data_IF_132574861683
#
_entry.id   IF_132574861683
#
_cell.length_a   1.000
_cell.length_b   1.000
_cell.length_c   1.000
_cell.angle_alpha   90.00
_cell.angle_beta   90.00
_cell.angle_gamma   90.00
#
_symmetry.space_group_name_H-M   'P 1'
#
loop_
_entity.id
_entity.type
_entity.pdbx_description
1 polymer ?
#
# COMPACT_ATOMS: atom_id res chain seq x y z
N UNK A 1 -13.18 11.36 -22.42
CA UNK A 1 -12.45 10.73 -21.99
C UNK A 1 -11.94 12.15 -21.34
N UNK A 2 -11.32 11.65 -20.04
CA UNK A 2 -10.92 13.16 -18.92
C UNK A 2 -8.84 12.26 -19.21
N UNK A 3 -8.74 13.75 -19.40
CA UNK A 3 -7.02 13.54 -20.11
C UNK A 3 -6.24 14.42 -19.06
N UNK A 4 -4.67 14.35 -18.19
CA UNK A 4 -4.30 15.29 -17.04
C UNK A 4 -3.37 16.29 -18.02
N UNK A 5 -3.28 17.33 -17.23
CA UNK A 5 -3.53 18.81 -17.89
C UNK A 5 -2.01 18.46 -18.36
N UNK A 6 -1.05 18.29 -17.09
CA UNK A 6 0.24 18.09 -17.04
C UNK A 6 0.90 17.09 -18.22
N UNK A 7 0.33 16.56 -18.49
CA UNK A 7 1.40 15.24 -19.31
C UNK A 7 0.26 15.15 -20.71
N UNK A 8 -1.19 15.21 -20.97
CA UNK A 8 -2.00 14.58 -21.60
C UNK A 8 -2.46 13.18 -21.89
N UNK A 9 -1.94 12.24 -20.64
CA UNK A 9 -2.06 11.18 -20.29
C UNK A 9 -3.84 11.02 -19.72
N UNK A 10 -4.51 9.91 -20.35
CA UNK A 10 -5.93 9.37 -20.26
C UNK A 10 -5.78 9.07 -18.69
N UNK A 11 -7.33 9.44 -18.02
CA UNK A 11 -6.90 9.75 -16.71
C UNK A 11 -8.17 8.11 -16.38
N UNK A 12 -8.01 7.29 -16.17
CA UNK A 12 -8.15 6.19 -15.62
C UNK A 12 -7.96 5.60 -14.43
N UNK A 13 -8.69 4.18 -13.84
CA UNK A 13 -8.07 3.73 -12.57
C UNK A 13 -6.98 2.92 -13.18
N UNK A 14 -6.92 2.30 -14.08
CA UNK A 14 -6.01 1.66 -14.38
C UNK A 14 -4.25 2.18 -14.34
N UNK A 15 -4.38 3.48 -15.00
CA UNK A 15 -2.86 4.05 -15.21
C UNK A 15 -2.63 4.57 -13.74
N UNK A 16 -3.51 4.93 -12.53
CA UNK A 16 -3.34 5.46 -11.42
C UNK A 16 -3.18 4.17 -10.17
N UNK A 17 -2.67 3.17 -11.19
CA UNK A 17 -2.69 2.04 -9.82
C UNK A 17 -1.20 1.13 -9.84
N UNK A 18 -0.41 1.20 -9.45
CA UNK A 18 0.90 0.58 -8.72
C UNK A 18 0.56 -0.70 -7.58
N UNK A 19 1.49 -2.29 -8.51
CA UNK A 19 0.90 -2.70 -7.54
C UNK A 19 2.32 -4.04 -7.36
N UNK A 20 2.68 -4.42 -6.06
CA UNK A 20 4.13 -4.60 -5.50
C UNK A 20 3.61 -6.44 -5.34
N UNK A 21 4.27 -7.06 -6.36
CA UNK A 21 3.93 -8.36 -6.30
C UNK A 21 4.39 -9.46 -4.51
N UNK A 22 5.73 -8.63 -4.09
CA UNK A 22 6.01 -8.93 -3.10
C UNK A 22 6.76 -8.42 -2.03
N UNK A 23 6.48 -8.19 -0.69
CA UNK A 23 7.14 -7.57 0.40
C UNK A 23 8.72 -7.26 -0.53
N UNK A 24 9.28 -6.02 -0.41
CA UNK A 24 10.85 -6.18 -1.00
C UNK A 24 11.76 -7.46 -0.46
N UNK A 25 11.85 -7.60 0.74
CA UNK A 25 12.77 -8.55 1.65
C UNK A 25 12.24 -10.07 1.28
N UNK A 26 10.77 -10.34 0.43
CA UNK A 26 10.79 -11.77 -0.14
C UNK A 26 11.08 -11.86 -1.55
N UNK A 27 11.44 -10.69 -2.13
CA UNK A 27 11.56 -10.52 -3.75
C UNK A 27 12.93 -11.82 -4.30
N UNK A 28 14.17 -12.05 -3.33
CA UNK A 28 14.76 -13.25 -3.95
C UNK A 28 14.61 -14.04 -2.63
N UNK A 29 14.20 -14.08 -2.15
CA UNK A 29 13.65 -15.12 -0.81
C UNK A 29 12.12 -15.99 -0.81
N UNK A 30 11.94 -16.09 -2.22
CA UNK A 30 10.52 -16.55 -2.27
C UNK A 30 10.14 -18.12 -1.52
N UNK A 31 11.14 -18.99 -1.53
CA UNK A 31 11.10 -20.10 -0.61
C UNK A 31 10.58 -19.92 0.93
N UNK A 32 11.01 -18.80 1.13
CA UNK A 32 10.74 -18.36 2.83
C UNK A 32 9.47 -18.78 2.66
N UNK A 33 8.60 -18.25 1.52
CA UNK A 33 7.18 -18.28 1.85
C UNK A 33 6.19 -19.43 1.86
N UNK A 34 5.36 -19.87 3.44
CA UNK A 34 4.81 -21.13 3.50
C UNK A 34 3.23 -20.90 3.27
N UNK A 35 2.97 -19.40 2.67
CA UNK A 35 1.21 -19.17 2.42
C UNK A 35 1.68 -17.93 1.30
N UNK A 36 0.21 -18.15 0.41
CA UNK A 36 0.54 -16.96 -0.60
C UNK A 36 -1.15 -17.11 -0.80
N UNK A 37 -1.86 -15.61 -0.50
CA UNK A 37 -3.05 -15.30 -1.35
C UNK A 37 -2.75 -14.02 -1.84
N UNK A 38 -4.01 -13.68 -2.50
CA UNK A 38 -3.68 -12.11 -2.56
C UNK A 38 -3.72 -11.53 -1.59
N UNK A 39 -4.58 -11.35 -0.82
CA UNK A 39 -3.90 -10.33 0.55
C UNK A 39 -3.52 -10.87 1.48
N UNK A 40 -2.98 -11.73 1.48
CA UNK A 40 -1.93 -12.22 2.87
C UNK A 40 -0.97 -13.10 2.09
N UNK A 41 0.76 -12.82 2.44
CA UNK A 41 1.71 -13.49 2.73
C UNK A 41 2.28 -14.03 3.87
N UNK A 42 2.69 -15.56 4.24
CA UNK A 42 2.73 -15.86 5.65
C UNK A 42 4.21 -16.41 5.01
N UNK A 43 5.29 -15.36 5.98
CA UNK A 43 6.53 -16.44 5.95
C UNK A 43 7.19 -16.66 6.84
N UNK A 44 8.64 -17.38 6.98
CA UNK A 44 9.34 -17.46 8.21
C UNK A 44 9.62 -16.17 8.55
N UNK A 45 10.25 -15.22 8.31
CA UNK A 45 10.20 -13.55 7.94
C UNK A 45 9.50 -12.61 8.99
N UNK A 46 7.89 -13.36 8.57
CA UNK A 46 6.66 -12.58 9.22
C UNK A 46 5.71 -13.12 8.77
N UNK A 47 4.62 -12.21 8.64
CA UNK A 47 2.95 -12.19 8.44
C UNK A 47 2.83 -10.80 7.43
N UNK A 48 2.82 -10.54 6.35
CA UNK A 48 1.92 -9.20 5.18
C UNK A 48 0.55 -9.44 4.91
N UNK A 49 0.32 -8.10 4.91
CA UNK A 49 -1.13 -8.10 4.91
C UNK A 49 -1.07 -6.74 3.22
N UNK A 50 -1.76 -6.89 2.56
CA UNK A 50 -2.16 -6.56 0.79
C UNK A 50 -3.00 -5.39 1.98
N UNK A 51 -2.04 -3.66 1.54
CA UNK A 51 -2.72 -2.75 1.60
C UNK A 51 -2.70 -1.84 0.51
N UNK A 52 -3.27 -0.45 0.54
CA UNK A 52 -3.63 0.57 -0.31
C UNK A 52 -3.27 1.51 0.51
N UNK A 53 -1.91 2.01 -0.44
CA UNK A 53 -1.59 3.32 0.14
C UNK A 53 -2.41 4.70 -0.77
N UNK A 54 -3.41 5.65 -0.70
CA UNK A 54 -3.81 6.26 -1.42
C UNK A 54 -3.03 7.53 -1.49
N UNK A 55 -2.56 8.18 -2.86
CA UNK A 55 -1.84 9.49 -2.62
C UNK A 55 -2.46 10.09 -3.40
N UNK A 56 -2.85 11.44 -2.95
CA UNK A 56 -3.43 12.49 -3.59
C UNK A 56 -2.30 13.22 -4.70
N UNK A 57 -3.11 14.16 -5.84
CA UNK A 57 -2.25 14.18 -6.99
C UNK A 57 -2.80 15.51 -7.36
N UNK A 58 -2.10 16.50 -8.29
CA UNK A 58 -2.55 18.21 -8.03
C UNK A 58 -3.80 18.02 -9.11
N UNK A 59 -3.76 17.12 -10.35
CA UNK A 59 -4.65 16.72 -11.20
C UNK A 59 -6.06 16.59 -10.62
N UNK A 60 -6.08 16.14 -9.28
CA UNK A 60 -7.58 15.48 -8.74
C UNK A 60 -7.88 14.48 -8.79
N UNK A 61 -7.01 13.15 -8.90
CA UNK A 61 -6.89 12.08 -8.85
C UNK A 61 -6.21 11.71 -7.31
N UNK A 62 -6.32 10.08 -7.89
CA UNK A 62 -5.71 9.30 -6.70
C UNK A 62 -4.49 8.16 -6.96
N UNK A 63 -3.41 7.90 -6.80
CA UNK A 63 -2.67 7.17 -7.30
C UNK A 63 -2.82 5.97 -6.39
N UNK A 64 -3.03 4.97 -6.26
CA UNK A 64 -3.34 3.50 -5.27
C UNK A 64 -1.83 3.09 -5.82
N UNK A 65 -1.43 2.86 -4.48
CA UNK A 65 -0.08 1.90 -4.64
C UNK A 65 -0.77 0.70 -3.95
N UNK A 66 -0.86 -0.69 -4.11
CA UNK A 66 -1.23 -1.79 -3.78
C UNK A 66 0.21 -2.39 -3.32
N UNK A 67 0.73 -2.50 -1.79
CA UNK A 67 1.54 -2.78 -1.45
C UNK A 67 1.68 -3.81 0.07
N UNK A 68 2.96 -3.88 0.93
CA UNK A 68 2.52 -4.96 1.96
C UNK A 68 2.77 -4.56 3.00
N UNK A 69 2.21 -4.60 4.03
CA UNK A 69 2.83 -3.93 5.22
C UNK A 69 2.49 -5.22 6.46
N UNK A 70 4.02 -5.51 6.83
CA UNK A 70 4.43 -6.06 7.30
C UNK A 70 3.60 -5.91 9.35
N UNK A 71 3.29 -7.18 9.61
CA UNK A 71 2.41 -6.76 10.56
C UNK A 71 3.03 -6.89 12.46
N UNK A 72 2.96 -5.77 12.60
CA UNK A 72 4.08 -5.71 14.20
C UNK A 72 2.75 -6.31 15.34
N UNK A 73 2.02 -5.76 15.10
CA UNK A 73 1.26 -6.00 16.28
C UNK A 73 -0.09 -7.36 16.33
N UNK A 74 -0.30 -7.68 17.09
CA UNK A 74 -1.35 -9.15 17.60
C UNK A 74 -1.72 -9.35 16.14
N UNK A 75 -0.71 -10.36 15.63
CA UNK A 75 -0.57 -11.02 14.12
C UNK A 75 -2.03 -11.67 13.91
N UNK A 76 -2.34 -12.63 15.18
CA UNK A 76 -3.59 -13.36 15.36
C UNK A 76 -4.89 -12.63 15.09
N UNK A 77 -5.08 -11.67 15.95
CA UNK A 77 -6.24 -10.71 15.74
C UNK A 77 -6.37 -10.34 14.74
N UNK A 78 -5.52 -9.76 13.90
CA UNK A 78 -5.63 -9.23 12.35
C UNK A 78 -5.91 -10.44 11.33
N UNK A 79 -5.16 -12.03 11.67
CA UNK A 79 -5.71 -12.91 10.42
C UNK A 79 -7.11 -13.47 11.16
N UNK A 80 -7.60 -12.82 12.23
CA UNK A 80 -9.03 -13.47 12.67
C UNK A 80 -10.15 -12.78 12.49
N UNK A 81 -9.50 -11.31 12.08
CA UNK A 81 -10.47 -10.32 11.94
C UNK A 81 -10.53 -10.71 10.35
N UNK A 82 -9.90 -11.15 9.63
CA UNK A 82 -10.05 -11.33 8.41
C UNK A 82 -10.68 -12.48 8.01
N UNK A 83 -10.76 -13.70 9.16
CA UNK A 83 -11.56 -14.79 9.29
C UNK A 83 -12.79 -14.87 8.76
N UNK A 84 -13.29 -13.66 10.17
CA UNK A 84 -14.32 -13.23 10.71
C UNK A 84 -15.23 -12.81 9.50
N UNK A 85 -14.50 -11.49 8.71
CA UNK A 85 -15.32 -11.07 7.67
C UNK A 85 -16.18 -9.56 8.35
N UNK A 86 -16.89 -9.34 8.14
CA UNK A 86 -18.04 -8.53 8.31
C UNK A 86 -18.00 -6.76 9.22
N UNK A 87 -18.17 -7.25 10.14
CA UNK A 87 -18.21 -5.76 11.14
C UNK A 87 -16.44 -5.92 11.68
N UNK A 88 -15.93 -7.68 12.23
CA UNK A 88 -15.25 -7.38 12.42
C UNK A 88 -13.84 -6.75 11.77
N UNK A 89 -13.93 -7.52 10.85
CA UNK A 89 -12.78 -7.08 9.28
C UNK A 89 -13.31 -5.18 9.45
N UNK A 90 -14.46 -4.58 9.00
CA UNK A 90 -14.42 -3.20 8.82
C UNK A 90 -14.26 -2.41 9.95
N UNK A 91 -14.06 -2.99 11.47
CA UNK A 91 -13.86 -1.96 12.55
C UNK A 91 -11.56 -2.44 12.93
N UNK A 92 -11.19 -3.25 11.69
CA UNK A 92 -9.76 -3.30 12.11
C UNK A 92 -9.35 -2.20 11.76
N UNK A 93 -7.90 -2.09 13.04
CA UNK A 93 -6.64 -1.03 12.77
C UNK A 93 -5.82 -1.80 13.56
N UNK A 94 -4.85 -1.71 12.91
CA UNK A 94 -3.67 -2.35 13.32
C UNK A 94 -2.21 -0.92 12.91
N UNK A 95 -1.19 -1.22 13.60
CA UNK A 95 0.37 -0.87 13.29
C UNK A 95 1.13 -1.64 12.47
N UNK A 96 1.37 -1.53 11.31
CA UNK A 96 3.09 -2.27 10.72
C UNK A 96 3.88 -1.32 10.35
N UNK A 97 4.88 -2.23 9.48
CA UNK A 97 5.82 -1.76 9.00
C UNK A 97 5.80 -1.68 7.57
N UNK A 98 5.47 -0.83 6.18
CA UNK A 98 5.16 -0.64 5.27
C UNK A 98 6.76 -1.49 4.73
N UNK A 99 6.65 -2.72 3.92
CA UNK A 99 7.41 -3.39 3.13
C UNK A 99 8.18 -3.66 2.45
N UNK A 100 7.49 -2.22 0.96
CA UNK A 100 7.77 -1.85 0.13
C UNK A 100 8.08 -0.39 -0.09
N UNK A 101 9.27 -0.49 -0.55
CA UNK A 101 10.08 1.27 -1.00
C UNK A 101 8.66 1.65 -2.27
N UNK A 102 8.55 2.51 -1.94
CA UNK A 102 7.62 3.92 -3.01
C UNK A 102 8.68 4.25 -3.62
N UNK A 103 8.26 4.09 -4.73
CA UNK A 103 9.41 4.17 -6.12
C UNK A 103 9.63 5.89 -6.07
N UNK A 104 8.55 6.70 -6.20
CA UNK A 104 8.70 8.35 -5.76
C UNK A 104 9.35 8.63 -4.99
N UNK A 105 9.45 7.96 -4.07
CA UNK A 105 9.70 8.35 -2.79
C UNK A 105 10.78 7.45 -2.10
N UNK A 106 12.18 7.26 -3.08
CA UNK A 106 12.84 5.77 -2.45
C UNK A 106 13.91 6.06 -1.31
N UNK A 107 13.66 7.23 -0.93
CA UNK A 107 14.53 7.64 0.37
C UNK A 107 13.91 7.34 1.73
N UNK A 108 12.34 6.97 1.72
CA UNK A 108 11.88 6.30 2.76
C UNK A 108 11.67 4.82 2.94
N UNK A 109 12.52 4.07 3.73
CA UNK A 109 12.64 3.08 4.56
C UNK A 109 11.68 2.49 5.30
N UNK A 110 11.15 1.41 5.58
CA UNK A 110 10.27 0.57 6.17
C UNK A 110 9.62 1.55 7.20
N UNK A 111 8.94 2.71 6.82
CA UNK A 111 8.32 3.67 7.80
C UNK A 111 7.34 2.62 8.59
N UNK A 112 6.86 2.96 9.87
CA UNK A 112 6.17 2.67 10.77
C UNK A 112 4.43 2.96 10.45
N UNK A 113 3.66 2.14 10.22
CA UNK A 113 2.84 2.71 9.30
C UNK A 113 1.29 2.08 10.43
N UNK A 114 -0.05 2.94 10.37
CA UNK A 114 -1.02 2.86 10.74
C UNK A 114 -2.19 2.09 9.54
N UNK A 115 -2.96 0.93 9.59
CA UNK A 115 -3.72 0.59 8.48
C UNK A 115 -4.92 0.79 9.49
N UNK A 116 -6.19 0.72 8.51
CA UNK A 116 -7.45 0.68 8.73
C UNK A 116 -8.53 0.22 7.56
N UNK A 117 -9.20 -0.49 8.15
CA UNK A 117 -10.00 -0.84 7.49
C UNK A 117 -11.78 -0.03 7.33
N UNK A 118 -12.25 0.66 6.32
CA UNK A 118 -13.27 1.65 6.51
C UNK A 118 -14.68 0.60 6.38
N UNK A 119 -14.83 -0.79 5.27
CA UNK A 119 -15.92 -0.81 4.89
C UNK A 119 -15.54 -2.58 5.09
N UNK A 120 -16.53 -3.40 5.09
CA UNK A 120 -15.93 -4.72 4.69
C UNK A 120 -15.78 -5.40 3.59
N UNK A 121 -15.91 -4.76 2.61
CA UNK A 121 -15.52 -5.06 0.82
C UNK A 121 -14.18 -4.22 0.53
N UNK A 122 -13.37 -3.72 1.53
CA UNK A 122 -12.57 -2.64 1.17
C UNK A 122 -11.51 -3.37 1.70
N UNK A 123 -10.29 -2.96 0.56
CA UNK A 123 -8.80 -3.68 1.20
C UNK A 123 -8.49 -2.17 2.32
N UNK A 124 -7.85 -3.03 3.33
CA UNK A 124 -7.28 -1.96 4.04
C UNK A 124 -6.38 -1.03 3.74
N UNK A 125 -5.83 0.33 4.11
CA UNK A 125 -5.89 1.41 3.99
C UNK A 125 -4.58 2.00 4.71
N UNK A 126 -3.74 2.34 4.25
CA UNK A 126 -2.51 3.30 5.29
C UNK A 126 -2.79 4.72 5.50
N UNK A 127 -3.73 5.08 6.78
CA UNK A 127 -4.26 6.15 7.09
C UNK A 127 -3.28 6.84 8.00
N UNK A 128 -2.25 6.41 8.14
CA UNK A 128 -0.99 7.50 8.83
C UNK A 128 0.06 6.96 8.48
N UNK A 129 0.99 7.70 9.64
CA UNK A 129 3.03 7.26 9.64
C UNK A 129 3.22 7.69 11.10
N UNK A 130 4.10 6.78 11.72
CA UNK A 130 4.90 7.69 12.62
C UNK A 130 6.07 8.63 12.17
N UNK A 131 6.73 7.91 10.83
CA UNK A 131 7.83 8.49 10.36
C UNK A 131 6.93 10.11 9.74
N UNK A 132 7.56 11.08 9.49
CA UNK A 132 7.36 12.38 9.36
C UNK A 132 6.96 12.35 7.82
N UNK A 133 8.20 12.15 6.59
CA UNK A 133 8.60 11.68 5.53
C UNK A 133 7.44 10.65 4.92
N UNK A 134 7.07 9.81 5.33
CA UNK A 134 5.84 8.91 4.82
C UNK A 134 4.57 9.44 5.16
N UNK A 135 4.15 10.07 6.18
CA UNK A 135 2.98 10.83 6.81
C UNK A 135 2.91 12.29 5.96
N UNK A 136 3.91 12.63 5.24
CA UNK A 136 3.53 13.94 4.18
C UNK A 136 3.68 13.04 2.75
N UNK A 137 3.94 11.80 2.81
CA UNK A 137 3.51 11.10 1.37
C UNK A 137 1.83 11.23 1.49
N UNK A 138 1.22 10.71 2.48
CA UNK A 138 -0.07 10.45 2.77
C UNK A 138 -1.28 11.81 3.11
N UNK A 139 -0.40 12.43 3.11
CA UNK A 139 -1.27 13.71 3.31
C UNK A 139 -1.15 14.87 2.78
N UNK A 140 -0.06 15.21 1.68
CA UNK A 140 0.11 16.13 1.09
C UNK A 140 -0.23 15.62 -0.25
N UNK A 141 -0.80 16.84 -1.05
CA UNK A 141 -0.74 16.58 -2.82
C UNK A 141 0.41 16.71 -3.87
N UNK A 142 0.55 15.67 -4.51
CA UNK A 142 1.67 15.34 -5.20
C UNK A 142 1.85 15.86 -6.69
N UNK A 143 2.67 16.38 -7.51
CA UNK A 143 2.43 16.51 -8.85
C UNK A 143 2.11 15.21 -9.60
N UNK A 144 1.19 15.11 -10.26
CA UNK A 144 0.90 14.04 -11.34
C UNK A 144 1.73 13.91 -11.86
N UNK A 145 2.39 14.67 -12.99
CA UNK A 145 3.82 14.17 -13.47
C UNK A 145 4.92 13.83 -13.29
N UNK A 146 5.22 14.10 -11.70
CA UNK A 146 6.53 13.47 -11.64
C UNK A 146 6.39 11.55 -10.59
N UNK A 147 4.74 11.97 -10.12
CA UNK A 147 4.52 10.36 -9.93
C UNK A 147 4.78 9.53 -10.88
N UNK A 148 4.28 9.85 -11.93
CA UNK A 148 3.90 8.83 -13.42
C UNK A 148 5.51 8.48 -13.93
N UNK A 149 6.23 9.32 -13.87
CA UNK A 149 7.22 9.90 -14.63
C UNK A 149 7.96 8.21 -13.85
N UNK A 150 7.69 7.99 -12.65
CA UNK A 150 9.01 7.03 -11.75
C UNK A 150 8.25 5.30 -12.39
N UNK A 151 7.20 5.83 -12.87
CA UNK A 151 6.39 4.86 -13.12
C UNK A 151 6.75 4.11 -14.74
N UNK A 152 7.04 5.19 -15.53
CA UNK A 152 7.65 5.06 -17.17
C UNK A 152 9.20 4.39 -16.97
N UNK A 153 9.99 4.24 -16.02
CA UNK A 153 11.42 4.44 -15.84
C UNK A 153 11.56 2.67 -14.89
N UNK A 154 10.45 2.44 -14.59
CA UNK A 154 10.42 0.74 -13.94
C UNK A 154 9.54 0.13 -14.45
N UNK A 155 8.49 0.47 -15.76
CA UNK A 155 7.90 -0.04 -16.42
C UNK A 155 7.95 -1.62 -16.69
#
# INVERSE_FOLDING_TARGET
VRRCHCCGDELDDKNLRWEYEFPDELVDDQDEITYRSRSVILSASGSFLRCIAPIRLDNGSIARFSIWVAILDDVKRVMAAGRAGGDAWASLKFTGVLANRLRPWPAIYRPVVSVAVSEPDLVPLLVGSRDPHMLDVLTHVWPHADVVRQREQHG
#
